data_IF_015222907138
#
_entry.id   IF_015222907138
#
_cell.length_a   1.000
_cell.length_b   1.000
_cell.length_c   1.000
_cell.angle_alpha   90.00
_cell.angle_beta   90.00
_cell.angle_gamma   90.00
#
_symmetry.space_group_name_H-M   'P 1'
#
loop_
_entity.id
_entity.type
_entity.pdbx_description
1 polymer ?
#
# COMPACT_ATOMS: atom_id res chain seq x y z
N UNK A 1 -16.26 0.08 10.50
CA UNK A 1 -15.61 0.32 11.68
C UNK A 1 -14.53 -0.68 11.30
N UNK A 2 -13.26 0.17 10.55
CA UNK A 2 -12.37 -0.40 10.13
C UNK A 2 -11.34 -1.11 11.28
N UNK A 3 -11.70 -2.37 11.35
CA UNK A 3 -10.53 -3.12 12.70
C UNK A 3 -9.26 -3.04 11.89
N UNK A 4 -8.56 -1.98 11.56
CA UNK A 4 -7.19 -1.78 11.40
C UNK A 4 -6.35 -2.63 12.34
N UNK A 5 -5.76 -3.57 13.28
CA UNK A 5 -4.97 -3.72 14.24
C UNK A 5 -3.66 -3.69 12.98
N UNK A 6 -2.57 -2.78 13.29
CA UNK A 6 -1.48 -2.72 12.87
C UNK A 6 -1.41 -1.62 12.18
N UNK A 7 -1.59 -0.64 11.91
CA UNK A 7 -1.49 0.22 10.80
C UNK A 7 0.35 0.93 11.14
N UNK A 8 1.18 0.84 9.95
CA UNK A 8 1.98 1.05 10.36
C UNK A 8 2.90 2.47 9.35
N UNK A 9 2.01 2.49 8.31
CA UNK A 9 2.01 3.85 7.73
C UNK A 9 1.33 4.40 6.56
N UNK A 10 1.03 5.65 6.31
CA UNK A 10 0.05 6.23 5.16
C UNK A 10 0.73 7.12 4.13
N UNK A 11 -0.31 7.19 2.98
CA UNK A 11 0.31 8.19 2.10
C UNK A 11 -0.50 8.47 1.15
N UNK A 12 -0.86 9.55 0.52
CA UNK A 12 -2.34 10.06 0.00
C UNK A 12 -1.50 10.65 -1.45
N UNK A 13 -2.37 10.19 -2.43
CA UNK A 13 -2.70 10.20 -3.86
C UNK A 13 -2.16 11.80 -4.23
N UNK A 14 -1.29 11.95 -5.77
CA UNK A 14 -0.93 13.16 -5.70
C UNK A 14 -2.46 14.02 -5.90
N UNK A 15 -4.03 13.93 -5.71
CA UNK A 15 -4.84 14.26 -6.27
C UNK A 15 -5.28 14.43 -5.15
N UNK A 16 -5.24 13.78 -3.75
CA UNK A 16 -6.02 13.84 -2.91
C UNK A 16 -7.01 13.20 -2.60
N UNK A 17 -7.73 12.35 -3.23
CA UNK A 17 -8.41 11.25 -3.68
C UNK A 17 -8.51 9.93 -3.54
N UNK A 18 -7.22 9.79 -2.86
CA UNK A 18 -7.40 7.98 -2.06
C UNK A 18 -5.71 8.40 -0.90
N UNK A 19 -6.15 7.42 -0.08
CA UNK A 19 -4.80 7.07 1.00
C UNK A 19 -5.00 5.56 0.27
N UNK A 20 -3.42 5.83 1.13
CA UNK A 20 -2.82 4.11 1.01
C UNK A 20 -2.40 3.74 2.24
N UNK A 21 -2.73 2.84 2.79
CA UNK A 21 -2.26 2.32 4.10
C UNK A 21 -1.61 0.87 4.31
N UNK A 22 -0.36 0.91 4.83
CA UNK A 22 0.20 -0.58 4.90
C UNK A 22 -0.34 -1.04 6.65
N UNK A 23 -0.87 -1.96 6.06
CA UNK A 23 -1.12 -3.47 7.60
C UNK A 23 -0.07 -4.51 7.69
N UNK A 24 0.81 -3.97 8.29
CA UNK A 24 1.95 -4.55 8.78
C UNK A 24 1.52 -5.44 9.12
N UNK A 25 0.62 -6.17 10.06
CA UNK A 25 0.53 -7.74 10.56
C UNK A 25 0.04 -8.39 9.85
N UNK A 26 -1.08 -8.21 8.58
CA UNK A 26 -2.19 -8.33 7.87
C UNK A 26 -1.44 -9.00 6.82
N UNK A 27 -0.10 -8.11 6.10
CA UNK A 27 0.82 -8.04 5.01
C UNK A 27 -0.13 -7.52 3.60
N UNK A 28 -0.70 -6.42 4.60
CA UNK A 28 -1.79 -5.97 2.80
C UNK A 28 -1.28 -4.49 2.97
N UNK A 29 -1.27 -3.85 1.47
CA UNK A 29 -1.76 -2.53 1.51
C UNK A 29 -3.49 -2.33 0.79
N UNK A 30 -4.04 -0.86 1.71
CA UNK A 30 -5.43 -0.66 1.92
C UNK A 30 -5.16 0.45 0.80
N UNK A 31 -6.34 0.14 0.55
CA UNK A 31 -6.34 1.72 -0.43
C UNK A 31 -8.14 2.20 0.15
N UNK A 32 -8.42 3.61 0.26
CA UNK A 32 -9.41 3.74 0.94
C UNK A 32 -9.57 5.57 -0.31
N UNK A 33 -10.90 5.41 -0.30
CA UNK A 33 -11.10 6.91 -0.70
C UNK A 33 -10.66 7.83 0.71
N UNK A 34 -11.25 9.64 0.40
CA UNK A 34 -10.98 10.38 1.07
C UNK A 34 -12.29 10.35 2.04
N UNK A 35 -12.81 9.88 1.91
CA UNK A 35 -13.86 9.75 2.89
C UNK A 35 -13.87 8.78 4.06
N UNK A 36 -12.40 7.72 3.66
CA UNK A 36 -12.70 6.46 4.38
C UNK A 36 -12.60 5.54 4.09
N UNK A 37 -14.49 5.38 3.11
CA UNK A 37 -14.25 3.95 2.11
C UNK A 37 -13.21 3.43 1.44
N UNK A 38 -13.25 2.01 2.26
CA UNK A 38 -12.71 1.40 1.28
C UNK A 38 -12.18 0.99 -0.06
N UNK A 39 -11.56 1.38 -0.69
CA UNK A 39 -11.71 0.85 -2.40
C UNK A 39 -11.30 -0.36 -2.56
N UNK A 40 -9.86 -0.82 -1.91
CA UNK A 40 -9.06 -1.95 -2.52
C UNK A 40 -8.06 -2.55 -1.31
N UNK A 41 -7.96 -3.68 -1.62
CA UNK A 41 -7.21 -4.29 -0.59
C UNK A 41 -6.47 -5.23 -1.69
N UNK A 42 -4.97 -4.90 -1.27
CA UNK A 42 -3.87 -5.60 -2.08
C UNK A 42 -3.00 -6.27 -1.09
N UNK A 43 -2.54 -7.87 -1.78
CA UNK A 43 -1.49 -8.39 -1.18
C UNK A 43 -0.76 -9.42 -2.14
N UNK A 44 0.54 -9.16 -1.62
CA UNK A 44 1.57 -10.02 -2.28
C UNK A 44 2.30 -10.99 -1.46
N UNK A 45 2.59 -11.85 -1.86
CA UNK A 45 3.67 -13.17 -1.08
C UNK A 45 4.76 -12.45 -1.21
N UNK A 46 5.26 -11.47 -2.01
CA UNK A 46 6.47 -10.48 -1.87
C UNK A 46 6.26 -9.43 -1.05
N UNK A 47 5.02 -9.39 0.00
CA UNK A 47 4.63 -7.96 0.74
C UNK A 47 4.54 -8.24 2.11
N UNK A 48 5.87 -9.01 2.25
CA UNK A 48 5.65 -9.43 4.02
C UNK A 48 5.81 -8.69 4.76
N UNK A 49 5.15 -8.12 5.77
CA UNK A 49 5.60 -7.01 6.96
C UNK A 49 5.59 -5.59 6.61
N UNK A 50 4.52 -5.05 5.74
CA UNK A 50 5.02 -4.00 5.04
C UNK A 50 5.32 -2.76 5.85
N UNK A 51 6.39 -1.78 5.44
CA UNK A 51 6.55 -1.14 6.72
C UNK A 51 7.02 0.26 5.77
N UNK A 52 7.57 0.39 4.60
CA UNK A 52 7.78 1.51 3.88
C UNK A 52 6.12 1.76 2.86
N UNK A 53 5.78 2.63 2.52
CA UNK A 53 5.24 3.38 2.00
C UNK A 53 5.16 4.73 0.95
N UNK A 54 5.11 5.31 -0.31
CA UNK A 54 5.50 6.29 -1.06
C UNK A 54 4.68 5.89 -2.03
N UNK A 55 4.15 7.30 -2.47
CA UNK A 55 3.25 7.90 -3.54
C UNK A 55 3.74 8.74 -4.57
N UNK A 56 4.39 8.32 -6.00
CA UNK A 56 4.88 8.93 -7.08
C UNK A 56 3.94 9.78 -7.42
N UNK A 57 4.65 11.24 -8.13
CA UNK A 57 4.06 12.39 -8.97
C UNK A 57 2.84 11.79 -9.51
N UNK A 58 3.47 10.51 -10.34
CA UNK A 58 2.35 9.84 -11.45
C UNK A 58 1.41 9.16 -10.81
N UNK A 59 1.32 8.62 -9.29
CA UNK A 59 -0.07 8.37 -8.81
C UNK A 59 0.69 6.96 -8.57
N UNK A 60 1.72 5.60 -8.88
CA UNK A 60 2.14 4.89 -8.61
C UNK A 60 2.75 4.59 -7.03
N UNK A 61 2.11 3.69 -6.84
CA UNK A 61 2.13 3.34 -5.13
C UNK A 61 3.73 2.46 -5.40
N UNK A 62 4.74 2.44 -4.20
CA UNK A 62 5.67 2.03 -3.89
C UNK A 62 5.62 1.65 -2.47
N UNK A 63 5.83 0.46 -2.47
CA UNK A 63 5.45 -0.31 -0.73
C UNK A 63 6.61 -1.07 -0.56
N UNK A 64 7.00 -0.98 0.54
CA UNK A 64 8.45 -2.10 0.89
C UNK A 64 8.04 -3.14 1.81
N UNK A 65 8.48 -4.22 1.64
CA UNK A 65 7.96 -5.13 2.50
C UNK A 65 9.24 -6.07 3.00
N UNK A 66 9.22 -5.33 4.84
CA UNK A 66 10.27 -5.80 5.71
C UNK A 66 10.74 -7.09 6.15
N UNK A 67 9.99 -8.04 5.77
CA UNK A 67 10.20 -9.57 5.98
C UNK A 67 10.76 -10.19 4.61
N UNK A 68 10.20 -9.56 3.63
CA UNK A 68 10.38 -10.50 2.01
C UNK A 68 11.70 -9.61 1.60
N UNK A 69 12.18 -8.38 2.15
CA UNK A 69 13.15 -7.88 1.18
C UNK A 69 13.02 -7.32 0.05
N UNK A 70 11.43 -6.99 -0.07
CA UNK A 70 11.10 -6.10 -1.73
C UNK A 70 10.89 -4.84 -1.45
N UNK A 71 11.09 -4.08 -2.27
CA UNK A 71 9.88 -3.06 -3.03
C UNK A 71 9.37 -3.10 -4.08
N UNK A 72 7.89 -3.04 -3.71
CA UNK A 72 7.10 -3.83 -5.19
C UNK A 72 6.42 -1.94 -5.59
N UNK A 73 6.49 -1.87 -6.32
CA UNK A 73 5.71 -0.70 -7.74
C UNK A 73 4.15 -1.74 -7.87
N UNK A 74 3.05 -1.09 -7.03
CA UNK A 74 1.70 -1.08 -7.02
C UNK A 74 0.94 0.19 -8.22
N UNK A 75 0.33 -0.13 -8.71
CA UNK A 75 -0.98 0.86 -9.48
C UNK A 75 -1.69 1.53 -8.54
N UNK A 76 -2.40 2.75 -8.98
CA UNK A 76 -3.05 3.78 -8.31
C UNK A 76 -4.27 3.20 -7.66
N UNK A 77 -4.76 1.98 -8.09
CA UNK A 77 -6.05 2.05 -7.99
C UNK A 77 -5.56 1.04 -6.62
N UNK A 78 -4.24 0.23 -6.32
CA UNK A 78 -3.93 -0.41 -5.29
C UNK A 78 -4.57 -1.49 -5.32
N UNK A 79 -4.44 -2.54 -6.39
CA UNK A 79 -5.26 -3.27 -6.52
C UNK A 79 -4.00 -4.48 -7.40
N UNK A 80 -2.99 -4.52 -7.92
CA UNK A 80 -1.73 -4.77 -9.07
C UNK A 80 -0.99 -4.50 -8.94
N UNK A 81 -0.19 -5.73 -8.79
CA UNK A 81 1.49 -5.23 -8.86
C UNK A 81 1.86 -4.75 -10.52
N UNK A 82 2.44 -3.68 -10.12
CA UNK A 82 3.30 -3.24 -11.57
C UNK A 82 4.51 -4.26 -12.26
N UNK A 83 5.38 -3.56 -10.95
CA UNK A 83 6.88 -4.57 -11.27
C UNK A 83 7.11 -4.56 -9.81
N UNK A 84 8.42 -5.77 -9.63
CA UNK A 84 8.74 -5.71 -8.34
C UNK A 84 10.35 -4.97 -8.69
N UNK A 85 11.04 -4.02 -7.90
CA UNK A 85 11.75 -3.23 -8.10
C UNK A 85 13.66 -3.88 -7.51
N UNK A 86 12.84 -3.64 -6.13
CA UNK A 86 14.06 -4.19 -5.55
C UNK A 86 13.49 -5.64 -4.87
N UNK A 87 14.97 -6.84 -5.01
CA UNK A 87 14.20 -7.87 -3.92
C UNK A 87 16.06 -7.98 -3.31
#
# INVERSE_FOLDING_TARGET
MLLCFAVRQCAVSPTGDRLYITSRNQNKLLTLARDGTLLATYTDPALDGPSGLHVTPAGQVLVCGDYSHTVLQVGWEGESKLATLAT
#
